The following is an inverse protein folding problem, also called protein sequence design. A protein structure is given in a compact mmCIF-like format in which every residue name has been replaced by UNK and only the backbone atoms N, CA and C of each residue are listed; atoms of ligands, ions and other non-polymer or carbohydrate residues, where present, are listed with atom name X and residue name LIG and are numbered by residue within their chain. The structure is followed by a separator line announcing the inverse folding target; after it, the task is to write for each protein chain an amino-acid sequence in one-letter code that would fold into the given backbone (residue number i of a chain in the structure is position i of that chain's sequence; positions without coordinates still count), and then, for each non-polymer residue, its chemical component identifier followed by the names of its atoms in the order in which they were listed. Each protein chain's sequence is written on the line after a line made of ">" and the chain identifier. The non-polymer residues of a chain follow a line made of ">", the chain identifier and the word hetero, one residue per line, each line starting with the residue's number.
data_IF_548812252114
#
_entry.id   IF_548812252114
#
_cell.length_a   1.000
_cell.length_b   1.000
_cell.length_c   1.000
_cell.angle_alpha   90.00
_cell.angle_beta   90.00
_cell.angle_gamma   90.00
#
_symmetry.space_group_name_H-M   'P 1'
#
loop_
_entity.id
_entity.type
_entity.pdbx_description
1 polymer ?
#
# COMPACT_ATOMS: atom_id res chain seq x y z
N UNK A 1 20.78 -1.69 5.14
CA UNK A 1 19.63 -1.59 6.20
C UNK A 1 19.65 -0.39 6.90
N UNK A 2 19.10 0.62 6.39
CA UNK A 2 19.03 2.02 6.78
C UNK A 2 17.76 1.85 7.62
N UNK A 3 17.55 1.83 9.30
CA UNK A 3 17.09 2.33 10.72
C UNK A 3 16.24 3.85 9.99
N UNK A 4 15.69 3.53 9.04
CA UNK A 4 14.21 5.03 8.79
C UNK A 4 13.07 3.59 8.46
N UNK A 5 12.12 3.79 9.73
CA UNK A 5 10.59 3.06 9.50
C UNK A 5 10.40 4.30 8.26
N UNK A 6 10.04 4.02 7.03
CA UNK A 6 9.30 4.78 6.56
C UNK A 6 7.80 5.12 6.86
N UNK A 7 7.33 5.98 7.20
CA UNK A 7 6.36 6.09 7.79
C UNK A 7 4.61 5.66 6.64
N UNK A 8 5.10 5.62 5.28
CA UNK A 8 4.50 4.84 4.16
C UNK A 8 4.55 3.60 4.62
N UNK A 9 5.87 2.86 4.65
CA UNK A 9 5.81 1.40 4.71
C UNK A 9 4.74 1.42 5.91
N UNK A 10 5.05 1.62 7.43
CA UNK A 10 4.50 1.30 8.57
C UNK A 10 3.32 1.66 8.26
N UNK A 11 2.66 2.53 7.56
CA UNK A 11 1.15 2.27 7.27
C UNK A 11 0.59 1.49 5.99
N UNK A 12 1.42 0.83 5.21
CA UNK A 12 1.06 -0.09 4.42
C UNK A 12 0.86 -1.32 5.21
N UNK A 13 2.46 -1.43 5.99
CA UNK A 13 2.44 -2.61 7.05
C UNK A 13 0.86 -2.92 7.74
N UNK A 14 -0.02 -1.91 8.35
CA UNK A 14 -0.36 -1.51 9.26
C UNK A 14 -2.08 -2.06 8.17
N UNK A 15 -1.97 -1.63 6.86
CA UNK A 15 -3.18 -2.10 6.05
C UNK A 15 -3.44 -3.26 5.33
N UNK A 16 -2.22 -4.21 5.47
CA UNK A 16 -2.71 -5.22 5.25
C UNK A 16 -3.60 -6.20 5.96
N UNK A 17 -4.17 -6.93 4.90
CA UNK A 17 -6.26 -7.42 5.04
C UNK A 17 -6.79 -6.41 5.50
N UNK A 18 -6.69 -5.12 5.61
CA UNK A 18 -7.98 -4.14 5.63
C UNK A 18 -8.63 -3.44 3.80
N UNK A 19 -9.88 -2.89 3.85
CA UNK A 19 -10.15 -2.44 2.40
C UNK A 19 -9.49 -1.03 2.23
N UNK A 20 -8.97 -1.07 1.44
CA UNK A 20 -7.99 0.34 0.93
C UNK A 20 -8.79 0.80 -0.43
N UNK A 21 -8.30 2.38 -0.36
CA UNK A 21 -8.55 3.42 -1.69
C UNK A 21 -7.06 3.51 -1.98
N UNK A 22 -6.98 2.94 -3.69
CA UNK A 22 -5.34 3.69 -3.92
C UNK A 22 -5.83 4.49 -5.67
N UNK A 23 -5.41 5.45 -5.55
CA UNK A 23 -5.77 6.64 -6.37
C UNK A 23 -4.14 6.89 -6.79
N UNK A 24 -4.32 6.19 -8.69
CA UNK A 24 -3.34 6.49 -9.51
C UNK A 24 -3.34 7.40 -10.50
N UNK A 25 -2.33 7.71 -11.03
CA UNK A 25 -1.82 9.12 -11.57
C UNK A 25 -2.95 9.65 -12.18
N UNK A 26 -3.26 8.92 -13.23
CA UNK A 26 -4.18 9.32 -13.92
C UNK A 26 -6.01 9.63 -13.15
N UNK A 27 -6.06 9.34 -12.29
CA UNK A 27 -7.37 9.96 -11.57
C UNK A 27 -8.52 8.28 -11.46
N UNK A 28 -8.02 7.74 -11.77
CA UNK A 28 -8.74 6.07 -11.19
C UNK A 28 -8.50 5.62 -9.98
N UNK A 29 -9.60 5.25 -9.13
CA UNK A 29 -9.73 4.65 -7.96
C UNK A 29 -9.83 3.18 -7.97
N UNK A 30 -9.00 2.23 -7.65
CA UNK A 30 -9.04 1.33 -7.48
C UNK A 30 -9.29 0.75 -6.09
N UNK A 31 -10.37 0.01 -5.30
CA UNK A 31 -10.85 -0.39 -3.97
C UNK A 31 -10.60 -1.88 -4.30
N UNK A 32 -9.74 -2.09 -3.21
CA UNK A 32 -9.97 -3.80 -2.88
C UNK A 32 -9.38 -4.20 -1.79
N UNK A 33 -9.16 -5.36 -0.94
CA UNK A 33 -8.33 -5.88 0.20
C UNK A 33 -6.71 -6.04 0.03
N UNK A 34 -5.77 -4.80 0.74
CA UNK A 34 -4.42 -5.22 0.56
C UNK A 34 -3.85 -6.49 0.53
N UNK A 35 -3.49 -7.05 0.02
CA UNK A 35 -2.73 -8.45 0.28
C UNK A 35 -0.87 -8.29 0.57
N UNK A 36 -0.85 -7.33 -0.21
CA UNK A 36 0.65 -7.09 -0.08
C UNK A 36 1.61 -6.03 -0.91
N UNK A 37 2.71 -5.49 -0.50
CA UNK A 37 3.53 -4.36 -1.14
C UNK A 37 4.91 -4.78 -1.03
N UNK A 38 5.67 -3.82 -1.89
CA UNK A 38 7.59 -3.75 -1.91
C UNK A 38 7.71 -2.47 -1.79
N UNK A 39 8.87 -2.53 -1.73
CA UNK A 39 9.95 -1.01 -1.42
C UNK A 39 9.47 0.06 -2.24
N UNK A 40 8.74 -0.48 -3.96
CA UNK A 40 8.85 0.24 -4.63
C UNK A 40 6.83 0.84 -4.88
N UNK A 41 6.34 0.32 -3.86
CA UNK A 41 4.58 0.72 -3.33
C UNK A 41 3.85 -0.03 -4.82
N UNK A 42 4.45 -1.16 -5.41
CA UNK A 42 3.77 -2.21 -5.73
C UNK A 42 2.95 -2.77 -5.15
N UNK A 43 1.26 -2.80 -5.61
CA UNK A 43 0.37 -3.03 -3.96
C UNK A 43 -0.34 -4.59 -4.73
N UNK A 44 -0.87 -5.47 -3.93
CA UNK A 44 -1.59 -6.47 -4.57
C UNK A 44 -2.57 -6.49 -3.68
N UNK A 45 -3.96 -6.64 -4.40
CA UNK A 45 -5.25 -6.17 -4.17
C UNK A 45 -5.72 -7.78 -4.13
N UNK A 46 -7.40 -8.31 -3.45
CA UNK A 46 -7.92 -9.26 -3.60
C UNK A 46 -9.36 -8.62 -3.84
#
# INVERSE_FOLDING_TARGET
>A
MSTISDPAMKELESSIGKYVLIRIRNGMGIRGILAGYDSHLNLVLK
#
